data_IF_150163600123
#
_entry.id   IF_150163600123
#
_cell.length_a   1.000
_cell.length_b   1.000
_cell.length_c   1.000
_cell.angle_alpha   90.00
_cell.angle_beta   90.00
_cell.angle_gamma   90.00
#
_symmetry.space_group_name_H-M   'P 1'
#
loop_
_entity.id
_entity.type
_entity.pdbx_description
1 polymer ?
#
# COMPACT_ATOMS: atom_id res chain seq x y z
N UNK A 1 17.39 -14.64 26.66
CA UNK A 1 17.96 -13.20 26.34
C UNK A 1 17.32 -12.47 25.07
N UNK A 2 18.26 -13.62 23.96
CA UNK A 2 18.52 -13.34 22.63
C UNK A 2 16.60 -12.88 21.47
N UNK A 3 16.15 -13.89 21.94
CA UNK A 3 14.32 -13.41 21.69
C UNK A 3 14.21 -12.60 22.12
N UNK A 4 14.42 -12.06 23.22
CA UNK A 4 13.52 -10.50 23.58
C UNK A 4 14.17 -9.42 23.19
N UNK A 5 15.81 -9.43 22.90
CA UNK A 5 16.72 -7.98 21.62
C UNK A 5 16.11 -8.19 20.58
N UNK A 6 15.80 -9.73 20.07
CA UNK A 6 15.19 -9.90 18.74
C UNK A 6 13.84 -8.67 18.50
N UNK A 7 12.69 -9.23 19.44
CA UNK A 7 11.61 -8.98 19.24
C UNK A 7 11.44 -7.43 19.84
N UNK A 8 12.28 -7.07 20.40
CA UNK A 8 12.45 -5.76 20.59
C UNK A 8 12.98 -4.74 20.03
N UNK A 9 13.62 -5.26 19.01
CA UNK A 9 14.71 -4.77 17.76
C UNK A 9 13.36 -4.38 16.35
N UNK A 10 12.38 -6.08 16.23
CA UNK A 10 11.51 -6.06 15.25
C UNK A 10 10.13 -4.67 15.86
N UNK A 11 9.92 -4.46 16.87
CA UNK A 11 8.98 -4.02 17.21
C UNK A 11 9.30 -2.47 17.19
N UNK A 12 10.83 -2.08 17.67
CA UNK A 12 11.00 -0.59 16.85
C UNK A 12 11.33 -0.49 15.47
N UNK A 13 11.78 -1.43 14.39
CA UNK A 13 11.38 -1.11 13.48
C UNK A 13 10.11 -1.18 12.59
N UNK A 14 9.42 -1.50 13.23
CA UNK A 14 7.48 -1.57 13.04
C UNK A 14 7.13 -0.10 13.51
N UNK A 15 7.72 0.54 14.32
CA UNK A 15 7.47 1.99 15.09
C UNK A 15 8.34 3.04 13.49
N UNK A 16 9.63 2.79 13.13
CA UNK A 16 10.06 3.64 12.71
C UNK A 16 9.50 3.21 11.59
N UNK A 17 8.71 2.69 10.57
CA UNK A 17 8.20 2.24 9.84
C UNK A 17 6.41 2.96 9.67
N UNK A 18 6.23 2.83 10.84
CA UNK A 18 5.07 4.21 10.68
C UNK A 18 4.96 5.60 10.93
N UNK A 19 6.38 6.40 11.53
CA UNK A 19 6.60 7.48 11.25
C UNK A 19 7.31 7.75 9.80
N UNK A 20 7.64 6.76 9.25
CA UNK A 20 7.97 7.09 7.88
C UNK A 20 6.76 7.03 6.98
N UNK A 21 5.94 6.60 7.34
CA UNK A 21 4.11 6.58 6.79
C UNK A 21 3.95 7.72 6.66
N UNK A 22 3.07 8.35 7.96
CA UNK A 22 3.17 9.65 8.38
C UNK A 22 3.66 10.75 8.13
N UNK A 23 4.83 10.98 8.22
CA UNK A 23 5.59 11.43 7.03
C UNK A 23 5.28 12.26 5.56
N UNK A 24 5.26 10.37 5.31
CA UNK A 24 5.28 10.50 3.66
C UNK A 24 3.86 10.82 3.21
N UNK A 25 2.58 10.62 4.16
CA UNK A 25 1.77 11.01 3.62
C UNK A 25 1.64 12.33 3.86
N UNK A 26 2.30 13.18 5.01
CA UNK A 26 2.08 14.57 5.30
C UNK A 26 2.46 15.33 3.95
N UNK A 27 3.63 15.07 3.74
CA UNK A 27 4.87 15.42 2.62
C UNK A 27 3.60 15.34 1.63
N UNK A 28 3.22 14.28 0.80
CA UNK A 28 1.81 14.02 -0.07
C UNK A 28 0.69 15.30 0.43
N UNK A 29 0.18 15.12 1.02
CA UNK A 29 -0.97 16.40 1.42
C UNK A 29 -0.54 17.54 0.81
N UNK A 30 0.57 18.20 1.54
CA UNK A 30 1.18 19.17 1.79
C UNK A 30 1.42 19.49 0.24
N UNK A 31 2.08 18.64 -0.54
CA UNK A 31 2.53 18.96 -1.82
C UNK A 31 1.55 18.91 -3.28
N UNK A 32 0.83 17.73 -3.20
CA UNK A 32 -0.06 17.32 -4.20
C UNK A 32 -1.65 18.04 -4.13
N UNK A 33 -1.88 18.67 -3.24
CA UNK A 33 -3.76 19.17 -2.34
C UNK A 33 -3.51 20.57 -3.17
N UNK A 34 -4.68 20.75 -4.77
CA UNK A 34 -4.66 21.32 -4.47
C UNK A 34 -6.43 21.09 -5.19
N UNK A 35 -7.14 22.55 -5.36
CA UNK A 35 -8.53 22.35 -5.18
C UNK A 35 -9.30 21.27 -6.49
N UNK A 36 -8.11 21.40 -7.62
CA UNK A 36 -8.64 20.42 -8.88
C UNK A 36 -7.86 18.60 -8.36
N UNK A 37 -7.26 18.40 -7.14
CA UNK A 37 -6.58 17.05 -7.13
C UNK A 37 -7.34 16.80 -6.07
N UNK A 38 -8.03 17.71 -4.55
CA UNK A 38 -8.10 17.44 -3.57
C UNK A 38 -8.95 16.09 -3.21
N UNK A 39 -9.81 15.56 -3.89
CA UNK A 39 -10.60 14.82 -3.89
C UNK A 39 -9.63 13.25 -4.23
N UNK A 40 -8.89 13.23 -5.28
CA UNK A 40 -7.89 11.99 -5.21
C UNK A 40 -7.25 12.13 -4.38
N UNK A 41 -6.80 12.86 -3.78
CA UNK A 41 -5.23 12.95 -2.86
C UNK A 41 -5.89 12.57 -1.90
N UNK A 42 -6.83 12.72 -1.12
CA UNK A 42 -7.70 12.27 0.28
C UNK A 42 -8.37 10.60 0.07
N UNK A 43 -8.78 10.36 -1.20
CA UNK A 43 -9.31 8.66 -1.85
C UNK A 43 -7.26 7.97 -1.37
N UNK A 44 -6.62 8.46 -1.95
CA UNK A 44 -5.08 8.49 -2.07
C UNK A 44 -4.29 8.05 -0.34
N UNK A 45 -4.66 8.80 0.00
CA UNK A 45 -4.43 8.82 1.76
C UNK A 45 -5.26 7.77 2.31
N UNK A 46 -6.41 8.13 2.25
CA UNK A 46 -7.31 6.76 3.15
C UNK A 46 -7.16 5.47 2.52
N UNK A 47 -7.10 4.94 1.43
CA UNK A 47 -6.75 3.85 1.05
C UNK A 47 -5.17 3.60 1.49
N UNK A 48 -4.39 3.88 1.18
CA UNK A 48 -2.91 4.00 1.68
C UNK A 48 -3.06 3.82 3.51
N UNK A 49 -3.68 4.26 4.07
CA UNK A 49 -3.78 4.14 5.39
C UNK A 49 -4.74 3.00 5.73
N UNK A 50 -5.67 2.35 5.13
CA UNK A 50 -6.35 1.44 4.80
C UNK A 50 -5.46 0.32 4.81
N UNK A 51 -4.10 0.36 3.67
CA UNK A 51 -3.80 -0.97 3.67
C UNK A 51 -2.69 -1.13 4.77
N UNK A 52 -2.34 0.19 5.56
CA UNK A 52 -1.33 -0.06 6.40
C UNK A 52 -2.34 -0.36 7.56
N UNK A 53 -3.43 -0.18 8.40
CA UNK A 53 -4.21 -1.18 9.13
C UNK A 53 -4.02 -2.14 8.91
N UNK A 54 -4.79 -2.87 7.95
CA UNK A 54 -4.73 -4.06 7.18
C UNK A 54 -3.84 -4.67 7.65
N UNK A 55 -2.26 -4.52 7.04
CA UNK A 55 -1.42 -5.04 7.24
C UNK A 55 -0.90 -5.66 8.60
N UNK A 56 -1.27 -4.43 9.63
CA UNK A 56 -0.70 -4.60 10.88
C UNK A 56 -1.88 -5.72 11.65
N UNK A 57 -2.99 -5.61 10.80
CA UNK A 57 -3.96 -6.36 11.48
C UNK A 57 -4.08 -7.35 11.27
N UNK A 58 -3.86 -7.77 10.14
CA UNK A 58 -2.99 -8.95 9.70
C UNK A 58 -2.19 -9.95 10.00
N UNK A 59 -1.17 -9.64 10.56
CA UNK A 59 0.11 -10.03 11.30
C UNK A 59 -0.31 -10.16 12.23
N UNK A 60 -1.30 -9.50 13.42
CA UNK A 60 -1.63 -9.63 14.71
C UNK A 60 -2.70 -11.04 14.59
N UNK A 61 -3.97 -11.03 14.13
CA UNK A 61 -4.96 -11.53 14.34
C UNK A 61 -5.03 -13.13 13.54
N UNK A 62 -4.47 -13.39 12.40
CA UNK A 62 -4.29 -14.26 11.19
C UNK A 62 -2.78 -15.04 11.80
N UNK A 63 -1.50 -14.58 12.22
CA UNK A 63 -0.46 -14.81 12.44
C UNK A 63 -0.12 -15.16 10.95
N UNK A 64 -0.09 -14.82 9.66
CA UNK A 64 0.23 -14.74 8.51
C UNK A 64 1.72 -13.75 8.48
N UNK A 65 3.22 -14.53 7.96
CA UNK A 65 3.95 -14.34 8.32
C UNK A 65 3.95 -13.16 6.93
N UNK A 66 3.84 -11.80 7.29
CA UNK A 66 3.67 -10.62 6.24
C UNK A 66 5.49 -9.71 6.29
N UNK A 67 6.03 -9.59 4.89
CA UNK A 67 7.21 -8.70 4.82
C UNK A 67 7.28 -7.73 5.96
N UNK A 68 8.01 -6.90 5.67
CA UNK A 68 7.95 -5.41 6.44
C UNK A 68 7.57 -4.70 5.88
N UNK A 69 7.14 -4.22 4.93
CA UNK A 69 6.11 -3.46 3.97
C UNK A 69 5.24 -3.94 3.03
N UNK A 70 3.69 -3.71 3.10
CA UNK A 70 3.00 -4.08 2.10
C UNK A 70 3.23 -3.51 0.71
N UNK A 71 3.66 -4.27 -0.38
CA UNK A 71 3.50 -3.72 -1.50
C UNK A 71 3.22 -2.47 -2.33
N UNK A 72 1.60 -2.79 -1.91
CA UNK A 72 1.18 -1.21 -2.13
C UNK A 72 1.63 -0.48 -1.71
N UNK A 73 2.33 -0.20 -0.20
CA UNK A 73 2.52 0.79 0.30
C UNK A 73 4.16 1.17 -0.36
N UNK A 74 4.95 0.17 -0.68
CA UNK A 74 6.22 0.31 -1.55
C UNK A 74 5.74 1.35 -3.13
N UNK A 75 4.99 0.84 -3.64
CA UNK A 75 4.58 1.49 -5.13
C UNK A 75 4.40 3.00 -4.40
N UNK A 76 3.52 3.34 -3.49
CA UNK A 76 3.28 4.32 -3.18
C UNK A 76 4.06 5.39 -2.37
N UNK A 77 5.72 5.06 -1.61
CA UNK A 77 6.43 5.55 -1.67
C UNK A 77 7.38 5.92 -3.15
N UNK A 78 7.64 5.04 -4.21
CA UNK A 78 7.97 5.52 -5.15
C UNK A 78 7.73 6.17 -5.90
N UNK A 79 6.94 6.04 -5.96
CA UNK A 79 5.71 7.33 -6.61
C UNK A 79 5.77 8.69 -5.80
N UNK A 80 5.73 8.77 -4.92
CA UNK A 80 5.86 10.15 -3.80
C UNK A 80 7.12 10.83 -4.47
N UNK A 81 8.12 9.93 -4.21
CA UNK A 81 9.64 10.37 -4.70
C UNK A 81 9.79 10.34 -5.95
N UNK A 82 9.46 9.67 -6.77
CA UNK A 82 9.31 10.03 -8.44
C UNK A 82 8.53 11.50 -8.58
N UNK A 83 7.17 12.01 -7.97
CA UNK A 83 6.44 13.34 -8.13
C UNK A 83 7.74 14.26 -7.35
N UNK A 84 8.15 13.77 -6.21
CA UNK A 84 9.68 14.35 -5.90
C UNK A 84 10.68 15.32 -6.87
N UNK A 85 11.26 14.07 -7.24
CA UNK A 85 12.05 14.46 -8.12
C UNK A 85 11.64 14.95 -9.45
N UNK A 86 10.57 15.09 -10.33
CA UNK A 86 10.52 15.61 -11.26
C UNK A 86 10.23 16.89 -10.64
N UNK A 87 9.71 16.99 -9.45
CA UNK A 87 9.95 18.69 -9.44
C UNK A 87 10.71 19.65 -8.83
N UNK A 88 11.74 18.86 -8.27
CA UNK A 88 13.58 18.90 -7.91
C UNK A 88 14.36 18.75 -8.96
N UNK A 89 13.98 18.40 -9.97
CA UNK A 89 15.04 18.16 -11.37
C UNK A 89 14.31 18.34 -12.97
N UNK A 90 15.43 18.98 -13.69
CA UNK A 90 15.19 19.56 -15.35
C UNK A 90 15.38 17.89 -15.60
N UNK A 91 15.65 17.16 -15.70
CA UNK A 91 15.77 15.69 -16.26
C UNK A 91 14.51 15.55 -17.24
N UNK A 92 14.99 15.64 -18.80
CA UNK A 92 14.21 15.76 -20.14
C UNK A 92 13.38 14.38 -20.10
N UNK A 93 13.69 12.95 -19.47
CA UNK A 93 13.09 12.24 -18.94
C UNK A 93 11.48 12.29 -18.57
N UNK A 94 11.78 12.81 -17.30
CA UNK A 94 10.87 13.24 -16.24
C UNK A 94 9.53 14.15 -16.87
N UNK A 95 9.96 14.93 -18.31
CA UNK A 95 9.16 15.69 -19.06
C UNK A 95 8.03 15.04 -19.90
N UNK A 96 7.74 13.67 -19.89
CA UNK A 96 6.86 12.46 -20.54
C UNK A 96 5.53 12.89 -20.22
N UNK A 97 4.99 13.02 -21.55
CA UNK A 97 3.49 13.32 -20.87
C UNK A 97 2.67 12.46 -20.35
N UNK A 98 3.04 10.86 -20.27
CA UNK A 98 2.88 9.85 -19.24
C UNK A 98 2.88 9.92 -17.79
N UNK A 99 3.78 11.27 -17.73
CA UNK A 99 4.09 11.33 -16.33
C UNK A 99 3.79 12.59 -15.87
N UNK A 100 2.94 13.43 -16.58
CA UNK A 100 2.17 13.82 -15.73
C UNK A 100 1.62 13.64 -14.09
N UNK A 101 1.48 14.86 -13.24
CA UNK A 101 1.39 14.87 -11.68
C UNK A 101 -0.21 14.14 -11.86
N UNK A 102 -1.17 14.56 -12.59
CA UNK A 102 -2.48 14.14 -12.49
C UNK A 102 -3.00 12.73 -12.96
N UNK A 103 -1.63 12.41 -13.36
CA UNK A 103 -1.49 10.60 -13.97
C UNK A 103 -0.56 9.91 -13.13
N UNK A 104 -0.10 10.63 -12.69
CA UNK A 104 0.77 9.58 -11.47
C UNK A 104 -0.25 9.24 -10.04
N UNK A 105 -0.98 9.99 -9.99
CA UNK A 105 -1.89 10.51 -9.00
C UNK A 105 -3.23 9.20 -9.69
N UNK A 106 -3.83 9.13 -10.29
CA UNK A 106 -4.50 8.29 -11.08
C UNK A 106 -4.08 6.47 -10.65
N UNK A 107 -2.83 6.91 -11.54
CA UNK A 107 -2.08 5.69 -11.43
C UNK A 107 -1.83 4.43 -10.12
N UNK A 108 -1.09 5.70 -8.80
CA UNK A 108 -1.24 5.00 -7.65
C UNK A 108 -2.89 4.92 -7.30
N UNK A 109 -4.13 5.61 -7.25
CA UNK A 109 -5.22 5.26 -7.16
C UNK A 109 -5.64 3.92 -7.46
N UNK A 110 -5.56 4.12 -8.95
CA UNK A 110 -5.86 2.48 -9.30
C UNK A 110 -4.97 1.47 -9.25
N UNK A 111 -3.84 1.32 -8.77
CA UNK A 111 -2.71 0.56 -8.63
C UNK A 111 -3.49 -0.11 -6.91
N UNK A 112 -4.14 1.27 -6.33
CA UNK A 112 -4.33 1.06 -5.12
C UNK A 112 -6.05 0.01 -5.27
N UNK A 113 -6.63 0.18 -5.60
CA UNK A 113 -7.72 -0.50 -5.73
C UNK A 113 -7.65 -2.09 -6.37
N UNK A 114 -6.85 -2.20 -7.28
CA UNK A 114 -6.66 -3.49 -7.80
C UNK A 114 -5.73 -4.13 -6.68
N UNK A 115 -5.14 -3.65 -5.84
CA UNK A 115 -4.22 -4.77 -4.63
C UNK A 115 -5.66 -4.48 -3.73
N UNK A 116 -6.75 -3.96 -3.79
CA UNK A 116 -7.80 -3.90 -2.70
C UNK A 116 -8.50 -5.28 -2.71
N UNK A 117 -8.19 -5.66 -4.13
CA UNK A 117 -8.95 -6.60 -4.69
C UNK A 117 -8.55 -7.89 -4.01
N UNK A 118 -7.11 -8.13 -4.59
CA UNK A 118 -6.85 -9.21 -4.12
C UNK A 118 -6.55 -9.08 -2.60
N UNK A 119 -6.49 -8.39 -1.62
CA UNK A 119 -6.07 -8.33 -0.32
C UNK A 119 -7.84 -9.11 0.05
N UNK A 120 -8.74 -8.33 -0.25
CA UNK A 120 -10.14 -8.77 0.15
C UNK A 120 -9.94 -10.09 -0.37
N UNK A 121 -9.72 -10.78 -1.38
CA UNK A 121 -9.90 -12.10 -2.20
C UNK A 121 -8.95 -13.10 -1.20
N UNK A 122 -8.14 -12.63 -0.40
CA UNK A 122 -6.94 -13.57 0.04
C UNK A 122 -7.24 -13.30 1.56
N UNK A 123 -8.25 -12.20 2.21
CA UNK A 123 -8.48 -12.40 3.29
C UNK A 123 -10.21 -13.41 3.48
N UNK A 124 -10.89 -12.81 2.25
CA UNK A 124 -12.09 -14.04 2.57
C UNK A 124 -11.35 -15.34 1.80
N UNK A 125 -10.72 -15.95 1.54
CA UNK A 125 -10.14 -16.95 1.30
C UNK A 125 -9.65 -17.98 2.49
N UNK A 126 -9.12 -17.02 3.14
CA UNK A 126 -8.26 -17.32 4.38
C UNK A 126 -9.69 -17.77 5.91
N UNK A 127 -10.27 -16.80 5.41
CA UNK A 127 -11.51 -17.03 6.53
C UNK A 127 -12.54 -18.30 5.76
N UNK A 128 -12.59 -18.05 4.95
CA UNK A 128 -13.39 -19.70 4.33
C UNK A 128 -12.46 -20.90 4.79
N UNK A 129 -11.44 -20.92 4.80
CA UNK A 129 -10.70 -22.28 5.09
C UNK A 129 -10.54 -22.16 6.82
N UNK A 130 -10.41 -20.83 8.03
CA UNK A 130 -10.60 -21.76 8.65
C UNK A 130 -12.17 -21.92 9.05
N UNK A 131 -12.69 -21.39 8.67
CA UNK A 131 -14.26 -21.40 8.88
C UNK A 131 -14.91 -23.19 8.11
N UNK A 132 -14.33 -23.54 7.42
CA UNK A 132 -14.50 -25.38 6.92
C UNK A 132 -15.33 -24.73 5.63
N UNK A 133 -15.71 -23.57 5.08
CA UNK A 133 -16.58 -22.72 4.13
C UNK A 133 -15.73 -23.59 2.87
N UNK A 134 -16.06 -24.54 2.22
CA UNK A 134 -15.77 -24.38 0.82
C UNK A 134 -16.71 -23.42 0.38
N UNK A 135 -15.64 -22.25 -0.25
CA UNK A 135 -16.72 -21.56 -1.38
C UNK A 135 -16.47 -21.82 -2.92
N UNK A 136 -17.68 -21.94 -3.90
CA UNK A 136 -18.07 -22.27 -4.99
C UNK A 136 -16.58 -22.01 -6.03
N UNK A 137 -16.07 -21.15 -5.95
CA UNK A 137 -15.00 -20.44 -6.91
C UNK A 137 -14.07 -21.62 -7.00
N UNK A 138 -13.88 -23.07 -6.58
CA UNK A 138 -13.19 -24.48 -7.10
C UNK A 138 -13.96 -24.65 -8.01
N UNK A 139 -14.62 -24.01 -8.74
CA UNK A 139 -14.35 -24.86 -10.40
C UNK A 139 -13.10 -24.49 -11.21
N UNK A 140 -12.71 -25.82 -10.59
CA UNK A 140 -11.26 -26.14 -11.23
C UNK A 140 -11.49 -26.15 -13.02
N UNK A 141 -11.15 -25.00 -13.33
CA UNK A 141 -11.44 -25.44 -14.79
C UNK A 141 -10.58 -26.43 -15.21
N UNK A 142 -10.83 -27.67 -15.22
CA UNK A 142 -10.37 -29.10 -16.28
C UNK A 142 -10.44 -28.38 -17.40
N UNK A 143 -8.99 -28.37 -17.72
CA UNK A 143 -8.82 -28.23 -19.28
C UNK A 143 -8.83 -29.75 -19.71
N UNK A 144 -9.69 -30.05 -20.77
CA UNK A 144 -9.58 -30.79 -21.49
C UNK A 144 -8.79 -31.09 -22.51
#
# INVERSE_FOLDING_TARGET
MQNAKKKKSEAIMQLAVVYIFSLMQYYFYYTNVTPKTELICFSIIALYSCFYNLFINLSTILKIKMDLIPVPVIFYYLSILLIFLKRNTKYKFLKHPLLKDSYILYYILFFGIIYLLDYAHTIITNICKELNITFIFNKKYKKK
#
